data_IF_709493459559
#
_entry.id   IF_709493459559
#
_cell.length_a   1.000
_cell.length_b   1.000
_cell.length_c   1.000
_cell.angle_alpha   90.00
_cell.angle_beta   90.00
_cell.angle_gamma   90.00
#
_symmetry.space_group_name_H-M   'P 1'
#
loop_
_entity.id
_entity.type
_entity.pdbx_description
1 polymer ?
#
# COMPACT_ATOMS: atom_id res chain seq x y z
N UNK A 1 21.12 -38.00 -10.65
CA UNK A 1 19.78 -37.88 -10.61
C UNK A 1 19.67 -36.87 -10.20
N UNK A 2 18.99 -35.93 -10.69
CA UNK A 2 18.29 -34.43 -10.08
C UNK A 2 17.08 -35.13 -9.29
N UNK A 3 17.23 -34.20 -8.19
CA UNK A 3 16.28 -34.16 -7.50
C UNK A 3 14.68 -33.51 -8.58
N UNK A 4 13.88 -33.79 -8.26
CA UNK A 4 12.52 -32.42 -8.76
C UNK A 4 12.60 -31.74 -8.11
N UNK A 5 12.44 -30.12 -8.89
CA UNK A 5 12.55 -28.86 -8.00
C UNK A 5 10.85 -28.93 -7.66
N UNK A 6 10.85 -28.81 -6.67
CA UNK A 6 8.89 -29.12 -6.41
C UNK A 6 8.65 -27.90 -6.37
N UNK A 7 7.64 -28.15 -7.73
CA UNK A 7 6.66 -27.07 -8.44
C UNK A 7 5.92 -26.10 -7.66
N UNK A 8 6.06 -26.70 -5.89
CA UNK A 8 5.06 -26.00 -5.35
C UNK A 8 6.52 -24.75 -4.66
N UNK A 9 7.31 -24.94 -4.79
CA UNK A 9 8.62 -23.92 -4.44
C UNK A 9 7.97 -22.47 -5.23
N UNK A 10 8.18 -23.14 -6.08
CA UNK A 10 8.07 -21.82 -7.30
C UNK A 10 6.91 -21.09 -7.48
N UNK A 11 5.72 -21.55 -7.33
CA UNK A 11 4.20 -20.78 -7.54
C UNK A 11 4.23 -20.28 -5.80
N UNK A 12 4.70 -20.68 -5.06
CA UNK A 12 4.93 -20.00 -4.28
C UNK A 12 5.58 -18.58 -3.96
N UNK A 13 6.99 -18.50 -4.75
CA UNK A 13 7.80 -17.50 -5.22
C UNK A 13 6.89 -16.31 -6.06
N UNK A 14 5.92 -17.02 -7.12
CA UNK A 14 5.40 -16.43 -7.78
C UNK A 14 4.30 -15.32 -7.34
N UNK A 15 3.47 -16.11 -6.47
CA UNK A 15 2.24 -15.64 -5.41
C UNK A 15 2.88 -14.86 -4.85
N UNK A 16 4.41 -14.92 -4.29
CA UNK A 16 5.40 -13.97 -3.28
C UNK A 16 5.49 -12.57 -3.38
N UNK A 17 5.73 -12.50 -4.77
CA UNK A 17 6.48 -11.61 -5.64
C UNK A 17 5.28 -10.73 -5.98
N UNK A 18 3.80 -11.20 -6.17
CA UNK A 18 2.89 -10.87 -6.33
C UNK A 18 2.15 -9.83 -5.02
N UNK A 19 2.50 -10.40 -3.42
CA UNK A 19 1.89 -9.99 -2.22
C UNK A 19 3.00 -9.04 -2.06
N UNK A 20 4.03 -8.94 -1.98
CA UNK A 20 5.50 -7.83 -1.21
C UNK A 20 5.17 -6.53 -2.35
N UNK A 21 4.73 -6.74 -3.64
CA UNK A 21 4.44 -6.07 -5.08
C UNK A 21 3.10 -5.07 -4.23
N UNK A 22 1.89 -5.43 -4.25
CA UNK A 22 0.79 -5.54 -3.89
C UNK A 22 0.89 -4.35 -2.87
N UNK A 23 1.50 -5.26 -1.46
CA UNK A 23 1.66 -3.65 -0.65
C UNK A 23 2.92 -2.99 -0.53
N UNK A 24 3.46 -2.64 -1.62
CA UNK A 24 4.51 -2.14 -1.76
C UNK A 24 3.24 -0.93 -2.90
N UNK A 25 2.80 -1.15 -3.79
CA UNK A 25 1.30 -0.66 -3.97
C UNK A 25 0.80 0.35 -3.21
N UNK A 26 0.45 -0.46 -2.25
CA UNK A 26 -0.53 0.45 -1.29
C UNK A 26 0.18 1.13 -0.68
N UNK A 27 1.31 1.15 -0.19
CA UNK A 27 2.31 2.12 0.72
C UNK A 27 2.24 3.53 -0.40
N UNK A 28 2.57 2.85 -2.13
CA UNK A 28 2.82 4.60 -2.61
C UNK A 28 1.35 5.08 -3.11
N UNK A 29 -0.06 4.40 -2.98
CA UNK A 29 -0.95 4.88 -3.27
C UNK A 29 -1.51 6.11 -1.64
N UNK A 30 -1.70 5.15 -0.64
CA UNK A 30 -1.48 5.97 0.74
C UNK A 30 -0.33 7.36 0.24
N UNK A 31 0.55 7.22 0.00
CA UNK A 31 1.60 8.18 -0.03
C UNK A 31 1.37 9.43 -1.45
N UNK A 32 0.60 9.11 -2.74
CA UNK A 32 0.09 9.95 -3.39
C UNK A 32 -1.13 10.38 -2.57
N UNK A 33 -1.77 9.73 -2.27
CA UNK A 33 -3.39 10.35 -1.23
C UNK A 33 -2.60 11.66 -0.60
N UNK A 34 -1.54 11.24 0.25
CA UNK A 34 -1.12 11.94 1.27
C UNK A 34 -0.59 13.63 0.92
N UNK A 35 -0.13 13.27 -0.15
CA UNK A 35 0.74 14.54 -1.00
C UNK A 35 -0.36 15.44 -1.78
N UNK A 36 -1.61 14.89 -1.72
CA UNK A 36 -2.73 15.64 -2.35
C UNK A 36 -3.65 16.37 -1.34
N UNK A 37 -3.79 16.26 0.21
CA UNK A 37 -4.09 16.65 0.93
C UNK A 37 -3.86 17.45 1.79
N UNK A 38 -4.21 17.73 3.24
CA UNK A 38 -3.55 17.80 4.58
C UNK A 38 -3.67 16.49 4.97
N UNK A 39 -2.49 16.30 5.53
CA UNK A 39 -2.13 14.71 6.03
C UNK A 39 -2.41 14.73 7.80
N UNK A 40 -3.12 13.78 7.65
CA UNK A 40 -4.33 13.36 9.06
C UNK A 40 -3.00 12.48 9.85
N UNK A 41 -3.95 12.54 10.85
CA UNK A 41 -3.09 11.52 11.86
C UNK A 41 -3.63 9.92 11.54
N UNK A 42 -4.77 9.86 11.09
CA UNK A 42 -5.12 8.60 10.35
C UNK A 42 -4.27 8.26 9.23
N UNK A 43 -4.00 8.76 8.31
CA UNK A 43 -3.33 8.38 6.95
C UNK A 43 -2.05 8.03 7.97
N UNK A 44 -1.18 9.04 8.47
CA UNK A 44 0.02 8.46 9.22
C UNK A 44 -0.35 6.77 9.79
N UNK A 45 -1.36 6.75 10.83
CA UNK A 45 -1.26 5.45 11.01
C UNK A 45 -1.70 4.30 9.75
N UNK A 46 -2.46 4.77 9.07
CA UNK A 46 -2.57 3.80 7.64
C UNK A 46 -1.14 3.79 6.83
N UNK A 47 -0.75 4.60 6.85
CA UNK A 47 0.79 4.28 6.11
C UNK A 47 1.74 3.69 7.02
N UNK A 48 1.79 3.43 8.05
CA UNK A 48 3.11 2.80 9.48
C UNK A 48 1.94 1.49 9.20
N UNK A 49 0.99 1.61 9.26
CA UNK A 49 0.72 -0.16 9.48
C UNK A 49 0.95 -0.69 8.40
N UNK A 50 0.98 -0.10 6.73
CA UNK A 50 0.54 -0.64 5.33
C UNK A 50 2.37 -1.37 5.39
N UNK A 51 3.55 -0.37 5.67
CA UNK A 51 4.72 -0.42 6.12
C UNK A 51 4.74 -1.88 6.88
N UNK A 52 5.05 -1.74 8.10
CA UNK A 52 4.83 -2.79 9.17
C UNK A 52 4.60 -4.20 8.40
N UNK A 53 3.05 -4.24 7.83
CA UNK A 53 2.87 -5.49 6.77
C UNK A 53 4.06 -5.90 5.77
N UNK A 54 4.12 -4.70 4.87
CA UNK A 54 5.37 -5.13 3.73
C UNK A 54 6.55 -5.82 4.55
N UNK A 55 7.26 -4.79 5.97
CA UNK A 55 8.07 -5.52 6.44
C UNK A 55 7.96 -7.07 6.82
N UNK A 56 6.86 -7.61 7.73
CA UNK A 56 6.39 -8.88 7.72
C UNK A 56 6.33 -9.51 6.80
N UNK A 57 6.05 -9.53 5.38
CA UNK A 57 5.77 -9.85 4.11
C UNK A 57 7.41 -10.00 3.81
N UNK A 58 7.98 -9.40 3.77
CA UNK A 58 9.15 -9.15 3.26
C UNK A 58 10.03 -9.96 3.95
N UNK A 59 10.17 -10.11 5.30
CA UNK A 59 11.24 -10.72 6.49
C UNK A 59 10.98 -12.51 5.99
N UNK A 60 9.37 -12.70 6.11
CA UNK A 60 8.78 -13.93 5.76
C UNK A 60 9.66 -14.98 4.47
N UNK A 61 9.75 -13.98 3.61
CA UNK A 61 10.00 -14.27 2.29
C UNK A 61 11.70 -13.83 1.63
N UNK A 62 11.96 -13.45 2.67
CA UNK A 62 14.00 -13.02 2.71
C UNK A 62 13.90 -11.86 1.51
N UNK A 63 13.15 -10.75 1.13
CA UNK A 63 13.42 -9.78 -0.06
C UNK A 63 13.97 -8.73 0.92
N UNK A 64 15.50 -8.95 0.81
CA UNK A 64 16.34 -8.20 1.46
C UNK A 64 16.02 -6.61 1.13
N UNK A 65 15.72 -6.46 -0.27
CA UNK A 65 15.71 -4.99 -0.16
C UNK A 65 14.30 -4.26 -0.13
N UNK A 66 13.34 -5.25 -0.12
CA UNK A 66 12.08 -4.74 0.60
C UNK A 66 11.92 -4.49 2.24
N UNK A 67 12.91 -5.57 2.87
CA UNK A 67 13.00 -5.15 4.38
C UNK A 67 13.70 -4.17 5.24
N UNK A 68 15.05 -3.62 3.65
CA UNK A 68 15.68 -2.43 4.26
C UNK A 68 14.79 -1.17 4.05
N UNK A 69 14.10 -1.30 2.71
CA UNK A 69 13.14 -0.26 2.68
C UNK A 69 12.10 0.02 3.72
N UNK A 70 11.71 -0.98 4.34
CA UNK A 70 10.43 -1.01 5.25
C UNK A 70 11.09 -0.45 6.28
N UNK A 71 12.09 -0.65 6.60
CA UNK A 71 12.84 -0.15 8.01
C UNK A 71 13.27 1.56 7.87
N UNK A 72 13.61 1.36 6.36
CA UNK A 72 14.07 3.20 6.53
C UNK A 72 12.43 3.88 6.72
N UNK A 73 11.66 3.35 5.87
CA UNK A 73 10.52 3.77 5.85
C UNK A 73 9.74 4.39 7.02
N UNK A 74 9.78 3.43 7.67
CA UNK A 74 9.13 2.74 9.41
C UNK A 74 10.14 3.98 10.03
N UNK A 75 11.04 4.13 9.85
CA UNK A 75 12.42 5.42 10.74
C UNK A 75 11.63 6.58 10.55
N UNK A 76 11.64 7.13 9.41
CA UNK A 76 10.97 8.03 8.84
C UNK A 76 9.75 8.90 9.92
N UNK A 77 8.51 7.55 9.41
CA UNK A 77 7.88 7.87 10.10
C UNK A 77 7.82 8.03 11.58
N UNK A 78 8.09 7.31 12.35
CA UNK A 78 9.01 7.40 13.71
C UNK A 78 9.21 9.05 13.83
N UNK A 79 10.67 9.27 13.07
CA UNK A 79 10.53 10.69 13.57
C UNK A 79 9.75 11.76 13.42
N UNK A 80 8.88 11.39 12.32
CA UNK A 80 7.41 12.44 11.84
C UNK A 80 6.63 12.13 13.69
N UNK A 81 6.64 11.14 14.29
CA UNK A 81 5.67 11.04 15.43
C UNK A 81 6.52 11.83 16.25
N UNK A 82 7.69 11.75 16.55
CA UNK A 82 8.67 11.94 17.64
C UNK A 82 8.42 13.55 17.93
N UNK A 83 8.28 14.14 16.51
CA UNK A 83 8.03 15.58 16.31
C UNK A 83 6.40 16.18 16.18
N UNK A 84 5.78 15.41 16.69
CA UNK A 84 4.41 15.66 17.06
C UNK A 84 3.56 15.83 15.74
N UNK A 85 3.86 15.03 14.80
CA UNK A 85 3.24 14.62 13.56
C UNK A 85 3.43 15.97 12.37
N UNK A 86 4.79 16.74 13.15
CA UNK A 86 5.07 17.62 12.20
C UNK A 86 6.28 17.11 10.97
N UNK A 87 5.40 17.22 9.55
CA UNK A 87 6.87 17.04 8.84
C UNK A 87 7.41 18.39 8.46
N UNK A 88 8.63 17.86 8.59
CA UNK A 88 9.71 18.87 8.17
C UNK A 88 10.31 18.57 6.60
N UNK A 89 10.87 19.60 6.25
CA UNK A 89 11.19 19.59 4.48
C UNK A 89 12.56 18.29 4.72
N UNK A 90 13.14 17.88 5.59
CA UNK A 90 14.13 16.71 5.49
C UNK A 90 12.85 15.32 5.13
N UNK A 91 11.95 15.25 6.75
CA UNK A 91 11.87 13.75 6.34
C UNK A 91 10.62 13.95 5.10
N UNK A 92 10.01 14.92 4.34
CA UNK A 92 9.14 14.81 3.99
C UNK A 92 9.96 14.47 2.26
N UNK A 93 11.23 14.99 2.08
CA UNK A 93 12.19 14.95 1.08
C UNK A 93 13.20 13.29 1.33
N UNK A 94 13.27 12.67 2.53
CA UNK A 94 13.56 11.39 2.57
C UNK A 94 12.71 10.13 2.39
N UNK A 95 11.38 10.71 2.62
CA UNK A 95 10.06 9.90 2.65
C UNK A 95 9.74 9.78 1.07
N UNK A 96 9.77 11.02 0.24
CA UNK A 96 9.81 10.87 -1.17
C UNK A 96 10.45 10.06 -1.90
N UNK A 97 12.06 10.04 -1.04
CA UNK A 97 13.45 9.19 -2.13
C UNK A 97 12.91 7.95 -1.71
N UNK A 98 12.10 7.31 -0.30
CA UNK A 98 11.84 5.94 -0.53
C UNK A 98 10.81 5.60 -1.03
N UNK A 99 10.04 6.50 -1.10
CA UNK A 99 8.94 6.23 -2.31
C UNK A 99 8.90 6.08 -3.71
N UNK A 100 10.21 6.84 -4.26
CA UNK A 100 10.80 6.54 -5.33
C UNK A 100 11.47 5.39 -5.62
N UNK A 101 12.46 4.48 -4.50
CA UNK A 101 13.04 3.24 -4.55
C UNK A 101 11.64 2.22 -4.41
N UNK A 102 10.45 2.42 -3.62
CA UNK A 102 9.75 1.19 -3.45
C UNK A 102 9.15 1.20 -4.53
N UNK A 103 8.84 2.52 -5.20
CA UNK A 103 8.26 2.24 -6.84
C UNK A 103 8.96 1.27 -8.07
N UNK A 104 10.28 1.46 -7.81
CA UNK A 104 11.31 0.57 -8.81
C UNK A 104 11.16 -0.67 -8.46
N UNK A 105 10.92 -1.24 -7.34
CA UNK A 105 11.65 -2.57 -6.68
C UNK A 105 10.01 -3.68 -7.35
N UNK A 106 8.99 -2.84 -7.46
CA UNK A 106 7.60 -3.52 -8.57
C UNK A 106 7.84 -3.26 -9.81
N UNK A 107 8.80 -2.58 -10.61
CA UNK A 107 8.78 -2.75 -11.59
C UNK A 107 10.10 -3.70 -12.56
N UNK A 108 11.11 -4.09 -11.28
CA UNK A 108 11.57 -5.35 -12.00
C UNK A 108 10.93 -6.76 -11.96
N UNK A 109 10.96 -6.95 -13.24
CA UNK A 109 10.83 -8.24 -13.45
C UNK A 109 10.45 -7.61 -15.26
N UNK A 110 11.34 -6.90 -15.71
CA UNK A 110 11.25 -7.01 -16.98
C UNK A 110 11.29 -5.41 -17.84
N UNK A 111 10.94 -4.40 -17.03
CA UNK A 111 10.65 -3.08 -18.26
C UNK A 111 11.78 -2.07 -17.84
N UNK A 112 12.21 -1.06 -18.95
CA UNK A 112 12.98 -0.32 -19.01
C UNK A 112 12.56 1.02 -18.96
N UNK A 113 13.68 1.76 -18.07
CA UNK A 113 13.30 2.69 -17.36
C UNK A 113 13.11 3.92 -18.66
N UNK A 114 11.87 4.28 -18.52
CA UNK A 114 11.67 6.01 -18.72
C UNK A 114 10.66 6.37 -17.55
N UNK A 115 10.99 7.29 -17.03
CA UNK A 115 10.67 8.32 -15.86
C UNK A 115 9.26 7.92 -15.24
N UNK A 116 9.07 7.55 -14.54
CA UNK A 116 8.24 6.45 -13.85
C UNK A 116 7.63 7.40 -13.03
N UNK A 117 6.61 8.35 -13.51
CA UNK A 117 5.03 8.73 -12.48
C UNK A 117 4.90 7.69 -12.04
N UNK A 118 4.52 8.35 -10.73
CA UNK A 118 3.64 7.00 -9.63
C UNK A 118 3.17 6.37 -10.12
N UNK A 119 2.72 5.59 -10.41
CA UNK A 119 1.55 4.70 -11.06
C UNK A 119 0.13 5.96 -10.78
N UNK A 120 -0.73 5.96 -11.63
CA UNK A 120 -1.86 6.40 -11.05
C UNK A 120 -2.46 5.93 -10.10
N UNK A 121 -3.10 6.76 -8.98
CA UNK A 121 -3.90 6.01 -7.51
C UNK A 121 -5.04 5.19 -8.50
N UNK A 122 -5.40 4.30 -8.14
CA UNK A 122 -6.46 3.44 -8.59
C UNK A 122 -7.71 3.89 -7.84
N UNK A 123 -8.90 3.77 -8.27
CA UNK A 123 -9.86 4.50 -7.90
C UNK A 123 -10.11 3.38 -7.10
N UNK A 124 -11.19 3.59 -5.66
CA UNK A 124 -11.43 2.68 -4.69
C UNK A 124 -13.02 2.22 -4.83
N UNK A 125 -13.13 0.73 -4.54
CA UNK A 125 -14.15 0.16 -4.69
C UNK A 125 -15.34 0.62 -3.60
N UNK A 126 -16.27 0.89 -3.89
CA UNK A 126 -17.23 1.22 -2.45
C UNK A 126 -18.09 -0.11 -2.29
N UNK A 127 -18.34 -0.40 -1.01
CA UNK A 127 -19.22 -1.45 -0.67
C UNK A 127 -20.08 -1.17 0.29
N UNK A 128 -21.42 -1.21 -0.34
CA UNK A 128 -22.90 -0.41 0.51
C UNK A 128 -23.26 -1.73 0.61
N UNK A 129 -23.02 -2.26 1.49
CA UNK A 129 -23.86 -3.36 1.93
C UNK A 129 -24.80 -3.63 3.16
N UNK A 130 -25.96 -3.15 2.90
CA UNK A 130 -26.93 -3.65 4.88
C UNK A 130 -26.52 -4.30 5.76
N UNK A 131 -25.82 -5.25 5.23
CA UNK A 131 -25.26 -6.38 6.39
C UNK A 131 -23.65 -5.40 6.25
N UNK A 132 -23.32 -5.20 7.36
CA UNK A 132 -22.01 -3.91 7.54
C UNK A 132 -20.92 -4.76 7.89
N UNK A 133 -21.11 -6.47 8.43
CA UNK A 133 -20.09 -6.92 8.71
C UNK A 133 -19.78 -7.38 7.50
N UNK A 134 -20.79 -7.87 6.98
CA UNK A 134 -20.18 -8.55 5.64
C UNK A 134 -19.76 -7.78 4.96
N UNK A 135 -19.99 -6.40 4.65
CA UNK A 135 -19.63 -4.88 3.72
C UNK A 135 -18.12 -5.26 4.12
N UNK A 136 -17.79 -5.07 5.67
CA UNK A 136 -15.97 -5.40 5.93
C UNK A 136 -15.31 -6.22 5.63
N UNK A 137 -15.86 -7.69 5.94
CA UNK A 137 -15.41 -8.37 5.68
C UNK A 137 -15.13 -8.83 3.72
N UNK A 138 -15.94 -8.35 2.98
CA UNK A 138 -15.64 -7.95 1.53
C UNK A 138 -14.55 -7.18 0.87
N UNK A 139 -15.30 -5.76 1.99
CA UNK A 139 -13.82 -4.56 1.66
C UNK A 139 -12.13 -5.44 2.07
N UNK A 140 -12.41 -6.20 3.24
CA UNK A 140 -11.06 -6.73 3.57
C UNK A 140 -9.94 -7.81 1.99
N UNK A 141 -11.56 -8.61 1.82
CA UNK A 141 -10.69 -9.39 0.70
C UNK A 141 -10.57 -8.82 -0.53
N UNK A 142 -10.70 -7.67 -1.38
CA UNK A 142 -10.76 -7.01 -2.14
C UNK A 142 -9.74 -5.64 -2.13
N UNK A 143 -8.82 -5.65 -0.50
CA UNK A 143 -7.71 -4.80 -0.45
C UNK A 143 -6.96 -6.50 -0.59
N UNK A 144 -7.32 -7.96 -0.16
CA UNK A 144 -6.25 -8.55 -0.34
C UNK A 144 -5.99 -8.74 -1.73
N UNK A 145 -6.64 -8.52 -2.75
CA UNK A 145 -6.37 -8.34 -3.96
C UNK A 145 -5.61 -7.11 -4.31
N UNK A 146 -5.56 -6.69 -3.66
CA UNK A 146 -5.07 -4.91 -4.10
C UNK A 146 -5.75 -4.10 -4.83
N UNK A 147 -7.63 -4.50 -4.62
CA UNK A 147 -8.28 -3.27 -4.56
C UNK A 147 -8.25 -2.46 -3.23
N UNK A 148 -8.09 -1.03 -3.57
CA UNK A 148 -8.56 -0.22 -2.68
C UNK A 148 -10.40 -0.37 -2.37
N UNK A 149 -10.73 -0.97 -0.92
CA UNK A 149 -12.27 -0.86 -0.59
C UNK A 149 -12.36 0.00 0.50
N UNK A 150 -13.93 0.80 0.21
CA UNK A 150 -14.25 1.42 1.50
C UNK A 150 -15.80 1.20 2.02
N UNK A 151 -15.80 0.40 3.04
CA UNK A 151 -16.73 -0.29 3.70
C UNK A 151 -17.67 1.22 4.01
N UNK A 152 -18.80 1.49 3.39
CA UNK A 152 -19.92 2.80 3.79
C UNK A 152 -20.86 2.38 4.44
N UNK A 153 -21.28 2.62 5.33
CA UNK A 153 -22.47 2.41 6.45
C UNK A 153 -23.06 3.17 6.42
N UNK A 154 -23.47 4.27 5.42
CA UNK A 154 -24.79 5.48 5.69
C UNK A 154 -24.72 5.89 4.24
N UNK A 155 -25.29 6.85 4.11
CA UNK A 155 -25.84 7.76 3.14
C UNK A 155 -24.97 9.06 3.31
N UNK A 156 -24.88 9.35 4.75
CA UNK A 156 -23.93 10.45 4.78
C UNK A 156 -22.37 9.85 4.30
N UNK A 157 -21.94 9.21 4.90
CA UNK A 157 -20.65 8.33 4.48
C UNK A 157 -20.29 8.64 3.02
N UNK A 158 -21.71 7.59 2.19
CA UNK A 158 -21.62 7.72 0.80
C UNK A 158 -21.37 8.93 -0.12
N UNK A 159 -21.61 9.90 0.48
CA UNK A 159 -21.95 11.03 -0.48
C UNK A 159 -21.01 11.81 -0.09
N UNK A 160 -19.98 11.67 1.25
CA UNK A 160 -18.81 12.52 1.80
C UNK A 160 -17.76 11.62 0.81
N UNK A 161 -17.83 10.65 0.73
CA UNK A 161 -16.60 9.89 0.19
C UNK A 161 -16.46 9.91 -1.41
N UNK A 162 -18.17 10.40 -1.87
CA UNK A 162 -18.21 10.55 -3.46
C UNK A 162 -17.68 11.50 -3.85
N UNK A 163 -18.24 12.94 -2.81
CA UNK A 163 -17.59 13.99 -3.11
C UNK A 163 -15.74 14.38 -2.68
N UNK A 164 -15.54 13.24 -2.31
CA UNK A 164 -13.72 13.28 -2.44
C UNK A 164 -13.69 12.50 -3.44
N UNK A 165 -13.23 11.70 -3.96
CA UNK A 165 -13.23 11.08 -5.01
C UNK A 165 -14.47 9.88 -5.43
N UNK A 166 -14.38 10.02 -6.78
CA UNK A 166 -15.14 9.04 -7.45
C UNK A 166 -14.56 7.52 -7.61
N UNK A 167 -15.64 6.22 -7.06
CA UNK A 167 -14.67 4.74 -7.40
C UNK A 167 -14.88 4.57 -8.45
N UNK A 168 -14.49 3.27 -8.56
CA UNK A 168 -14.19 2.54 -9.78
C UNK A 168 -15.60 1.76 -10.19
N UNK A 169 -16.15 1.21 -8.86
CA UNK A 169 -17.42 0.44 -8.89
C UNK A 169 -17.73 0.36 -7.79
N UNK A 170 -19.39 -0.17 -7.31
CA UNK A 170 -20.05 0.40 -6.72
C UNK A 170 -20.92 -1.38 -6.35
N UNK A 171 -20.73 -1.30 -5.06
CA UNK A 171 -21.21 -3.10 -4.68
C UNK A 171 -22.21 -3.25 -3.51
#
# INVERSE_FOLDING_TARGET
>A
MTEPEDPSRDRLKHHFAQRVIHQARQILETWQRLQKAEWSAGDMAELKESTLRLLRFAERFEQVEHISLAHDINQALEAVEANRGRLNSSVITDLNRLMQRLSRTGLRHGDQLEQTSLPPLRKPVYVVLQDHERAERLAKQLEFFGLAALSLHSVAEFQRAMAQRHPAAIV
#
